data_IF_544616057481
#
_entry.id   IF_544616057481
#
_cell.length_a   1.000
_cell.length_b   1.000
_cell.length_c   1.000
_cell.angle_alpha   90.00
_cell.angle_beta   90.00
_cell.angle_gamma   90.00
#
_symmetry.space_group_name_H-M   'P 1'
#
loop_
_entity.id
_entity.type
_entity.pdbx_description
1 polymer ?
#
# COMPACT_ATOMS: atom_id res chain seq x y z
N UNK A 1 43.94 -0.19 29.31
CA UNK A 1 43.39 0.04 27.99
C UNK A 1 41.84 -1.02 28.17
N UNK A 2 41.70 -1.44 29.53
CA UNK A 2 40.28 -2.49 29.39
C UNK A 2 39.09 -1.36 29.89
N UNK A 3 38.72 -0.41 30.68
CA UNK A 3 38.01 0.56 30.87
C UNK A 3 37.32 1.09 29.41
N UNK A 4 38.21 1.27 28.72
CA UNK A 4 37.71 2.12 27.00
C UNK A 4 36.40 1.41 26.54
N UNK A 5 36.89 -0.12 26.29
CA UNK A 5 36.16 -0.58 25.42
C UNK A 5 34.99 -0.78 26.19
N UNK A 6 34.93 -1.11 27.47
CA UNK A 6 33.46 -1.40 28.22
C UNK A 6 32.97 -0.22 28.03
N UNK A 7 33.11 1.19 27.70
CA UNK A 7 32.32 2.23 27.57
C UNK A 7 31.53 2.48 26.26
N UNK A 8 32.33 1.56 25.24
CA UNK A 8 31.75 1.37 24.03
C UNK A 8 31.08 0.05 23.49
N UNK A 9 30.52 -0.89 24.36
CA UNK A 9 30.25 -1.78 23.93
C UNK A 9 28.56 -1.35 24.03
N UNK A 10 27.93 -1.60 23.01
CA UNK A 10 26.77 -1.25 22.57
C UNK A 10 25.72 -2.63 23.39
N UNK A 11 25.09 -2.01 24.21
CA UNK A 11 24.10 -2.69 24.95
C UNK A 11 22.92 -2.47 24.02
N UNK A 12 22.47 -3.20 23.24
CA UNK A 12 21.13 -3.56 23.08
C UNK A 12 20.12 -3.67 24.01
N UNK A 13 19.85 -2.54 24.43
CA UNK A 13 18.85 -2.14 25.26
C UNK A 13 17.74 -1.74 24.45
N UNK A 14 16.77 -2.90 24.20
CA UNK A 14 15.25 -2.46 23.74
C UNK A 14 14.24 -1.70 24.89
N UNK A 15 14.08 -0.83 25.12
CA UNK A 15 13.30 0.17 25.95
C UNK A 15 11.89 0.19 25.30
N UNK A 16 10.66 0.15 25.59
CA UNK A 16 9.29 0.33 25.46
C UNK A 16 9.72 1.50 25.70
N UNK A 17 9.64 2.31 24.57
CA UNK A 17 8.87 3.61 24.61
C UNK A 17 9.93 5.03 24.05
N UNK A 18 10.92 4.67 24.74
CA UNK A 18 12.03 5.83 24.34
C UNK A 18 12.83 5.39 23.01
N UNK A 19 13.41 6.24 22.17
CA UNK A 19 14.46 6.23 21.12
C UNK A 19 15.71 5.53 21.64
N UNK A 20 15.92 4.45 21.49
CA UNK A 20 17.18 3.67 21.72
C UNK A 20 18.16 3.95 20.59
N UNK A 21 19.24 4.44 20.58
CA UNK A 21 20.30 4.18 19.95
C UNK A 21 20.36 2.85 18.76
N UNK A 22 20.25 2.08 19.32
CA UNK A 22 20.19 0.85 18.27
C UNK A 22 19.19 0.93 17.73
N UNK A 23 17.51 1.14 17.69
CA UNK A 23 16.73 1.22 17.02
C UNK A 23 16.73 2.63 16.16
N UNK A 24 17.35 3.48 16.12
CA UNK A 24 17.94 4.15 15.60
C UNK A 24 18.76 4.05 14.62
N UNK A 25 19.75 3.11 14.78
CA UNK A 25 20.48 2.31 13.62
C UNK A 25 19.47 1.49 12.54
N UNK A 26 18.94 0.61 13.08
CA UNK A 26 18.24 -0.58 12.73
C UNK A 26 17.27 0.12 11.65
N UNK A 27 16.44 1.55 12.35
CA UNK A 27 16.18 2.30 11.17
C UNK A 27 16.95 2.92 9.58
N UNK A 28 17.98 3.45 10.05
CA UNK A 28 18.82 3.69 9.59
C UNK A 28 18.85 2.29 8.33
N UNK A 29 19.13 1.23 8.58
CA UNK A 29 19.43 0.29 7.64
C UNK A 29 18.48 0.68 6.84
N UNK A 30 17.21 0.73 6.74
CA UNK A 30 16.30 0.57 5.55
C UNK A 30 15.86 2.30 5.36
N UNK A 31 16.72 3.39 5.54
CA UNK A 31 16.63 4.44 5.20
C UNK A 31 15.52 5.22 5.94
N UNK A 32 14.92 4.83 7.01
CA UNK A 32 14.29 5.48 7.97
C UNK A 32 15.10 6.40 9.05
N UNK A 33 16.12 6.38 9.14
CA UNK A 33 17.19 7.08 9.68
C UNK A 33 17.02 8.45 10.35
N UNK A 34 16.13 9.02 10.03
CA UNK A 34 15.91 10.43 10.76
C UNK A 34 14.46 10.52 11.11
N UNK A 35 14.07 11.21 12.25
CA UNK A 35 13.16 11.39 12.77
C UNK A 35 12.06 12.47 11.88
N UNK A 36 12.59 13.33 11.13
CA UNK A 36 11.61 14.11 9.87
C UNK A 36 10.76 13.08 8.89
N UNK A 37 11.63 12.01 8.38
CA UNK A 37 11.03 11.08 7.42
C UNK A 37 10.26 9.98 8.23
N UNK A 38 10.20 10.03 9.51
CA UNK A 38 9.36 8.96 10.33
C UNK A 38 8.08 10.05 10.47
N UNK A 39 8.28 11.04 10.71
CA UNK A 39 6.88 12.16 11.01
C UNK A 39 6.08 11.96 9.59
N UNK A 40 6.66 12.27 8.41
CA UNK A 40 6.25 12.30 7.04
C UNK A 40 5.09 11.43 7.25
N UNK A 41 5.75 10.22 7.22
CA UNK A 41 5.02 8.71 6.87
C UNK A 41 3.81 8.59 8.05
N UNK A 42 3.69 9.28 8.98
CA UNK A 42 2.56 8.92 9.96
C UNK A 42 2.64 7.50 10.28
N UNK A 43 3.67 6.67 10.18
CA UNK A 43 3.81 5.62 10.62
C UNK A 43 4.41 4.86 12.35
N UNK A 44 3.53 4.12 12.76
CA UNK A 44 4.54 3.62 14.17
C UNK A 44 5.69 2.57 13.66
N UNK A 45 6.88 3.67 13.51
CA UNK A 45 8.18 2.96 12.68
C UNK A 45 8.56 1.70 13.84
N UNK A 46 8.23 1.49 14.89
CA UNK A 46 8.01 0.63 15.95
C UNK A 46 7.41 -1.11 15.80
N UNK A 47 6.52 -1.18 15.36
CA UNK A 47 6.04 -1.82 15.23
C UNK A 47 6.37 -2.38 13.94
N UNK A 48 7.88 -1.95 12.80
CA UNK A 48 8.55 -2.37 11.55
C UNK A 48 9.59 -3.03 12.47
N UNK A 49 10.07 -3.07 13.52
CA UNK A 49 11.00 -3.48 13.82
C UNK A 49 11.40 -5.23 13.90
N UNK A 50 10.13 -6.31 13.80
CA UNK A 50 10.31 -7.19 14.03
C UNK A 50 10.53 -7.70 12.21
N UNK A 51 10.58 -7.02 11.50
CA UNK A 51 10.30 -7.02 10.12
C UNK A 51 11.84 -6.33 9.13
N UNK A 52 12.39 -5.22 10.06
CA UNK A 52 13.68 -4.99 9.62
C UNK A 52 14.92 -5.57 8.80
N UNK A 53 14.76 -6.59 9.17
CA UNK A 53 15.78 -7.64 8.20
C UNK A 53 15.43 -8.01 6.92
N UNK A 54 13.80 -8.19 6.81
CA UNK A 54 13.17 -9.05 5.83
C UNK A 54 13.50 -7.27 4.86
N UNK A 55 13.02 -6.35 5.04
CA UNK A 55 12.77 -5.11 4.31
C UNK A 55 14.20 -4.64 4.25
N UNK A 56 15.02 -5.14 4.99
CA UNK A 56 16.54 -4.47 4.09
C UNK A 56 16.99 -5.45 3.06
N UNK A 57 16.25 -6.59 2.67
CA UNK A 57 16.81 -7.28 1.09
C UNK A 57 16.03 -6.79 0.03
N UNK A 58 17.24 -6.84 -0.75
CA UNK A 58 16.75 -6.21 -2.05
C UNK A 58 15.69 -6.26 -2.83
N UNK A 59 14.93 -7.63 -3.25
CA UNK A 59 14.38 -8.03 -3.39
C UNK A 59 12.83 -7.82 -2.37
N UNK A 60 11.72 -7.22 -2.95
CA UNK A 60 10.59 -7.79 -1.86
C UNK A 60 9.65 -8.39 -3.08
N UNK A 61 9.39 -9.71 -2.20
CA UNK A 61 7.41 -10.31 -2.68
C UNK A 61 6.64 -9.30 -2.32
N UNK A 62 5.81 -10.12 -3.40
CA UNK A 62 4.59 -10.12 -2.97
C UNK A 62 4.22 -10.34 -1.31
N UNK A 63 4.65 -11.72 -1.33
CA UNK A 63 4.23 -12.40 0.14
C UNK A 63 4.69 -11.82 1.54
N UNK A 64 6.07 -11.29 1.49
CA UNK A 64 6.62 -10.33 2.11
C UNK A 64 5.46 -8.78 2.57
N UNK A 65 5.47 -8.27 1.60
CA UNK A 65 4.73 -6.68 1.30
C UNK A 65 2.85 -7.53 2.21
N UNK A 66 2.56 -9.05 2.01
CA UNK A 66 1.11 -8.98 2.77
C UNK A 66 1.44 -9.23 3.94
N UNK A 67 2.89 -10.05 4.25
CA UNK A 67 3.03 -10.47 5.77
C UNK A 67 3.28 -9.04 6.78
N UNK A 68 3.91 -8.45 5.93
CA UNK A 68 4.55 -6.91 6.52
C UNK A 68 3.27 -5.86 7.15
N UNK A 69 1.70 -6.26 5.76
CA UNK A 69 0.74 -5.30 5.76
C UNK A 69 -0.15 -6.05 7.21
N UNK A 70 -0.51 -7.49 6.81
CA UNK A 70 -0.95 -8.30 7.75
C UNK A 70 -0.66 -8.29 9.22
N UNK A 71 0.72 -7.98 9.98
CA UNK A 71 1.31 -7.77 11.02
C UNK A 71 1.22 -6.32 11.64
N UNK A 72 1.27 -5.35 10.78
CA UNK A 72 0.65 -3.87 11.04
C UNK A 72 -0.22 -3.17 11.67
N UNK A 73 -1.38 -4.13 10.58
CA UNK A 73 -2.68 -3.81 10.54
C UNK A 73 -3.21 -5.60 11.26
N UNK A 74 -2.82 -6.06 12.18
CA UNK A 74 -3.37 -7.28 13.38
C UNK A 74 -4.58 -7.24 12.89
N UNK A 75 -5.59 -6.99 12.78
CA UNK A 75 -6.88 -7.39 12.57
C UNK A 75 -7.65 -7.17 11.52
N UNK A 76 -6.83 -6.75 10.15
CA UNK A 76 -7.58 -7.31 8.84
C UNK A 76 -6.63 -8.17 8.09
N UNK A 77 -7.45 -9.00 7.60
CA UNK A 77 -6.61 -10.05 6.80
C UNK A 77 -6.18 -9.17 5.13
N UNK A 78 -4.88 -8.99 4.83
CA UNK A 78 -4.51 -8.47 3.87
C UNK A 78 -4.31 -9.63 2.53
N UNK A 79 -4.36 -9.04 1.27
CA UNK A 79 -3.89 -10.16 0.16
C UNK A 79 -3.52 -8.94 -0.54
N UNK A 80 -2.41 -9.59 -1.80
CA UNK A 80 -1.72 -9.45 -2.64
C UNK A 80 -2.06 -9.99 -3.87
N UNK A 81 -2.70 -9.15 -4.62
CA UNK A 81 -3.31 -9.62 -6.27
C UNK A 81 -1.82 -8.83 -7.24
N UNK A 82 -1.69 -10.03 -7.68
CA UNK A 82 -0.63 -9.52 -9.04
C UNK A 82 -1.15 -9.42 -10.10
N UNK A 83 0.00 -8.85 -10.99
CA UNK A 83 -0.55 -8.60 -12.55
C UNK A 83 -1.98 -8.18 -13.28
N UNK A 84 -2.47 -7.20 -11.96
CA UNK A 84 -3.58 -6.50 -12.56
C UNK A 84 -3.85 -5.99 -13.68
N UNK A 85 -4.31 -6.15 -14.77
CA UNK A 85 -4.49 -5.24 -15.97
C UNK A 85 -4.77 -3.59 -15.78
N UNK A 86 -4.33 -3.15 -16.77
CA UNK A 86 -4.29 -1.66 -16.49
C UNK A 86 -3.93 -1.26 -18.00
N UNK A 87 -4.57 -0.54 -18.47
CA UNK A 87 -4.84 0.17 -20.21
C UNK A 87 -3.95 1.47 -19.63
N UNK A 88 -3.11 1.35 -21.01
CA UNK A 88 -2.01 2.74 -20.75
C UNK A 88 -1.73 3.29 -22.23
N UNK A 89 -2.02 4.12 -22.52
CA UNK A 89 -2.23 4.82 -23.60
C UNK A 89 -0.89 5.04 -24.39
N UNK A 90 -1.05 4.62 -25.50
CA UNK A 90 0.23 4.56 -26.56
C UNK A 90 0.40 6.09 -26.78
N UNK A 91 1.73 6.12 -26.04
CA UNK A 91 2.64 7.71 -26.91
C UNK A 91 2.51 8.12 -28.41
N UNK A 92 1.90 9.24 -28.28
CA UNK A 92 1.64 9.42 -30.25
C UNK A 92 2.81 9.37 -30.97
N UNK A 93 4.07 9.10 -30.20
CA UNK A 93 5.61 9.11 -31.15
C UNK A 93 5.55 7.23 -31.91
N UNK A 94 4.91 6.34 -30.69
CA UNK A 94 5.00 5.16 -30.55
C UNK A 94 3.38 4.22 -31.62
N UNK A 95 2.78 5.87 -31.68
CA UNK A 95 1.14 5.30 -32.54
C UNK A 95 1.82 5.21 -34.55
N UNK A 96 0.78 3.92 -34.39
CA UNK A 96 1.49 3.44 -36.19
C UNK A 96 0.88 4.62 -36.77
N UNK A 97 1.65 5.25 -38.15
CA UNK A 97 0.87 5.66 -39.13
C UNK A 97 1.14 4.98 -40.46
N UNK A 98 0.01 4.71 -40.96
CA UNK A 98 0.36 3.63 -41.92
C UNK A 98 0.89 4.31 -43.34
N UNK A 99 1.70 3.31 -43.81
CA UNK A 99 2.44 3.76 -44.86
C UNK A 99 4.18 4.46 -44.38
N UNK A 100 3.77 5.25 -43.45
CA UNK A 100 4.81 6.07 -42.93
C UNK A 100 5.76 5.46 -42.09
N UNK A 101 5.26 4.94 -40.78
CA UNK A 101 6.32 4.59 -39.72
C UNK A 101 5.47 3.58 -38.71
N UNK A 102 6.29 2.49 -38.79
CA UNK A 102 5.62 1.44 -37.53
C UNK A 102 4.58 0.62 -38.08
N UNK A 103 4.82 0.02 -38.86
CA UNK A 103 3.47 -0.69 -39.83
C UNK A 103 3.69 -2.11 -40.17
N UNK A 104 5.05 -2.25 -39.69
CA UNK A 104 5.54 -4.00 -39.64
C UNK A 104 4.80 -5.19 -38.61
N UNK A 105 4.28 -5.73 -39.60
CA UNK A 105 3.39 -6.59 -38.15
C UNK A 105 4.13 -7.80 -37.99
N UNK A 106 4.43 -8.01 -36.08
CA UNK A 106 4.70 -8.71 -36.03
C UNK A 106 5.96 -8.12 -35.03
N UNK A 107 6.71 -6.73 -35.49
CA UNK A 107 8.12 -6.16 -34.88
C UNK A 107 7.49 -4.89 -34.04
N UNK A 108 6.67 -3.85 -35.00
CA UNK A 108 6.47 -2.50 -34.10
C UNK A 108 4.98 -2.07 -34.10
N UNK A 109 4.19 -2.79 -35.26
CA UNK A 109 2.71 -2.61 -35.48
C UNK A 109 2.08 -2.94 -34.02
N UNK A 110 1.25 -1.49 -33.54
CA UNK A 110 0.61 -1.04 -32.23
C UNK A 110 -0.98 -0.95 -33.18
N UNK A 111 -1.83 -1.53 -32.64
CA UNK A 111 -3.35 -1.01 -33.30
C UNK A 111 -3.78 -0.38 -32.10
N UNK A 112 -4.61 0.99 -32.57
CA UNK A 112 -5.50 1.61 -31.43
C UNK A 112 -4.46 2.87 -30.56
N UNK A 113 -5.35 3.05 -29.49
CA UNK A 113 -4.40 4.27 -28.79
C UNK A 113 -4.05 3.70 -27.76
N UNK A 114 -4.57 2.45 -26.84
CA UNK A 114 -4.60 1.88 -25.70
C UNK A 114 -3.78 0.66 -25.59
N UNK A 115 -2.51 -0.01 -24.89
CA UNK A 115 -2.55 -1.55 -24.99
C UNK A 115 -3.38 -1.54 -23.50
N UNK A 116 -3.30 -3.28 -23.46
CA UNK A 116 -3.83 -3.82 -21.93
C UNK A 116 -2.05 -3.94 -21.54
N UNK A 117 -1.70 -3.36 -20.17
CA UNK A 117 -0.43 -3.92 -19.38
C UNK A 117 -0.50 -4.27 -18.49
N UNK A 118 -0.41 -5.88 -17.90
CA UNK A 118 -0.69 -6.46 -16.46
C UNK A 118 0.87 -6.58 -15.80
N UNK A 119 2.18 -5.60 -16.12
CA UNK A 119 3.73 -5.41 -15.98
C UNK A 119 3.37 -5.09 -14.30
N UNK A 120 3.10 -3.47 -14.56
CA UNK A 120 3.47 -3.11 -13.86
C UNK A 120 1.75 -2.32 -12.46
N UNK A 121 1.46 -3.46 -12.34
CA UNK A 121 0.21 -2.61 -11.52
C UNK A 121 -0.06 -3.86 -10.51
N UNK A 122 -0.42 -3.50 -9.51
CA UNK A 122 -0.89 -4.58 -8.27
C UNK A 122 -2.26 -4.48 -7.38
N UNK A 123 -2.73 -4.92 -6.90
CA UNK A 123 -4.02 -4.39 -6.00
C UNK A 123 -3.83 -4.80 -3.93
N UNK A 124 -4.09 -4.06 -3.17
CA UNK A 124 -3.73 -4.74 -2.27
C UNK A 124 -5.27 -4.83 -1.75
N UNK A 125 -5.63 -5.91 -1.55
CA UNK A 125 -7.44 -6.41 -1.04
C UNK A 125 -6.82 -6.21 0.11
N UNK A 126 -8.48 -5.57 1.68
CA UNK A 126 -8.25 -5.63 2.86
C UNK A 126 -9.75 -6.15 3.06
N UNK A 127 -9.68 -7.36 3.58
CA UNK A 127 -10.84 -8.13 3.57
C UNK A 127 -11.72 -8.30 4.82
N UNK A 128 -12.94 -8.52 4.62
CA UNK A 128 -13.56 -9.08 6.13
C UNK A 128 -13.23 -7.80 7.37
N UNK A 129 -13.35 -6.77 6.65
CA UNK A 129 -13.78 -5.09 7.11
C UNK A 129 -15.01 -5.52 8.29
N UNK A 130 -14.85 -5.01 9.23
CA UNK A 130 -16.28 -4.31 10.16
C UNK A 130 -16.09 -2.62 9.63
N UNK A 131 -17.47 -2.23 9.87
CA UNK A 131 -17.99 -1.14 9.53
C UNK A 131 -16.94 0.30 9.65
N UNK A 132 -16.48 -0.55 11.39
CA UNK A 132 -15.78 0.87 12.14
C UNK A 132 -14.64 0.58 11.16
N UNK A 133 -13.53 0.17 11.06
CA UNK A 133 -12.47 -0.74 10.32
C UNK A 133 -12.63 -0.06 8.74
N UNK A 134 -13.68 -0.19 8.17
CA UNK A 134 -13.82 -0.27 7.04
C UNK A 134 -13.63 1.51 6.51
N UNK A 135 -13.95 2.83 7.59
CA UNK A 135 -14.00 3.76 7.99
C UNK A 135 -12.93 4.21 7.86
N UNK A 136 -12.66 3.35 8.91
CA UNK A 136 -10.64 3.99 8.76
C UNK A 136 -9.45 4.00 7.80
N UNK A 137 -9.97 2.63 6.86
CA UNK A 137 -9.25 2.62 5.96
C UNK A 137 -9.73 3.81 4.53
N UNK A 138 -10.97 4.31 4.56
CA UNK A 138 -11.15 5.35 3.41
C UNK A 138 -10.11 6.42 3.50
N UNK A 139 -9.91 6.91 2.88
CA UNK A 139 -9.33 7.70 2.27
C UNK A 139 -9.03 9.26 3.10
N UNK A 140 -9.98 9.18 4.03
CA UNK A 140 -10.31 10.33 4.91
C UNK A 140 -9.97 10.01 6.31
N UNK A 141 -10.20 8.43 6.40
CA UNK A 141 -9.71 8.27 7.74
C UNK A 141 -8.25 7.56 7.96
N UNK A 142 -8.04 7.56 9.71
CA UNK A 142 -6.88 7.59 9.89
C UNK A 142 -5.93 6.30 9.54
N UNK A 143 -6.20 5.45 8.89
CA UNK A 143 -5.33 4.49 9.00
C UNK A 143 -5.33 4.14 6.98
N UNK A 144 -6.04 4.77 6.38
CA UNK A 144 -5.58 4.99 5.12
C UNK A 144 -3.94 5.92 4.71
N UNK A 145 -3.56 6.63 5.59
CA UNK A 145 -1.99 7.34 5.56
C UNK A 145 -1.14 6.49 5.30
N UNK A 146 -1.27 5.88 7.11
CA UNK A 146 -0.20 4.52 7.61
C UNK A 146 0.10 3.37 6.56
N UNK A 147 -1.36 3.02 5.85
CA UNK A 147 -1.58 2.07 4.76
C UNK A 147 -0.50 2.64 3.07
N UNK A 148 -0.73 3.14 2.79
CA UNK A 148 -0.43 3.89 1.68
C UNK A 148 1.40 4.41 1.89
N UNK A 149 1.98 4.91 2.85
CA UNK A 149 3.16 4.93 3.24
C UNK A 149 3.67 3.70 3.88
N UNK A 150 3.21 2.57 4.07
CA UNK A 150 3.49 1.46 4.21
C UNK A 150 4.00 0.75 2.99
N UNK A 151 3.13 0.48 2.21
CA UNK A 151 2.86 -0.14 0.83
C UNK A 151 4.39 0.58 0.08
N UNK A 152 3.96 2.23 0.00
CA UNK A 152 5.17 2.80 -0.64
C UNK A 152 6.60 2.65 0.02
N UNK A 153 6.76 2.03 1.17
CA UNK A 153 7.67 2.13 2.20
C UNK A 153 8.49 0.26 1.33
N UNK A 154 7.98 -0.44 1.55
CA UNK A 154 7.73 -1.64 0.82
C UNK A 154 7.64 -1.80 -0.55
N UNK A 155 7.40 -1.17 -1.43
CA UNK A 155 8.14 -1.07 -2.51
C UNK A 155 8.98 -0.43 -3.43
N UNK A 156 9.88 -1.33 -3.88
CA UNK A 156 11.22 -0.27 -4.61
C UNK A 156 11.05 -0.24 -5.98
N UNK A 157 9.96 -0.90 -6.89
CA UNK A 157 9.58 -0.32 -7.99
C UNK A 157 9.02 0.51 -8.51
N UNK A 158 8.50 1.04 -9.38
CA UNK A 158 8.20 1.94 -9.57
C UNK A 158 6.27 1.58 -9.86
N UNK A 159 5.53 0.52 -9.00
CA UNK A 159 4.59 0.17 -9.66
C UNK A 159 3.60 0.68 -9.27
N UNK A 160 2.54 0.86 -10.10
CA UNK A 160 0.84 1.22 -9.90
C UNK A 160 0.49 0.21 -8.49
N UNK A 161 -0.24 0.76 -7.93
CA UNK A 161 -1.38 0.01 -7.10
C UNK A 161 -2.91 0.38 -6.87
N UNK A 162 -3.83 -0.54 -6.62
CA UNK A 162 -5.22 -0.25 -6.04
C UNK A 162 -5.10 -0.71 -4.63
N UNK A 163 -5.83 -0.05 -4.04
CA UNK A 163 -6.67 -0.43 -2.81
C UNK A 163 -7.63 -0.96 -2.69
N UNK A 164 -8.04 -1.96 -2.26
CA UNK A 164 -9.94 -2.49 -2.45
C UNK A 164 -10.27 -2.91 -1.17
N UNK A 165 -11.15 -2.69 -0.60
CA UNK A 165 -11.78 -2.84 0.63
C UNK A 165 -12.89 -3.43 0.60
N UNK A 166 -13.11 -4.46 1.50
CA UNK A 166 -14.33 -5.46 1.37
C UNK A 166 -14.59 -6.04 2.76
N UNK A 167 -16.29 -5.02 2.70
CA UNK A 167 -16.80 -5.24 4.09
C UNK A 167 -17.12 -6.58 4.65
N UNK A 168 -17.31 -7.00 5.61
CA UNK A 168 -17.36 -8.53 6.40
C UNK A 168 -18.89 -8.35 5.98
N UNK A 169 -19.61 -9.96 5.21
CA UNK A 169 -20.79 -10.20 5.22
C UNK A 169 -21.87 -9.42 6.44
N UNK A 170 -22.61 -8.87 6.14
CA UNK A 170 -23.89 -8.53 7.13
C UNK A 170 -23.43 -7.09 7.83
N UNK A 171 -22.42 -6.62 7.38
CA UNK A 171 -21.66 -5.15 8.02
C UNK A 171 -22.23 -3.93 6.73
N UNK A 172 -22.89 -4.16 5.47
CA UNK A 172 -23.37 -3.40 4.80
C UNK A 172 -24.30 -2.86 5.16
N UNK A 173 -24.56 -1.52 4.98
CA UNK A 173 -25.77 -0.49 6.05
C UNK A 173 -26.86 0.22 4.87
N UNK A 174 -27.92 -0.01 4.70
CA UNK A 174 -28.80 0.64 3.99
C UNK A 174 -28.32 2.25 4.12
N UNK A 175 -28.38 2.78 2.79
CA UNK A 175 -28.21 4.29 2.72
C UNK A 175 -29.67 5.08 3.49
N UNK A 176 -28.78 5.32 4.82
CA UNK A 176 -29.60 6.59 5.76
C UNK A 176 -29.05 7.89 5.47
N UNK A 177 -30.10 9.06 4.60
CA UNK A 177 -30.18 10.29 5.07
C UNK A 177 -30.38 11.18 5.83
N UNK A 178 -29.07 12.09 6.24
CA UNK A 178 -29.43 12.49 7.52
C UNK A 178 -28.82 12.23 8.81
N UNK A 179 -28.44 11.25 8.69
CA UNK A 179 -27.74 10.30 10.09
C UNK A 179 -26.46 11.29 10.33
N UNK A 180 -25.89 10.98 11.84
CA UNK A 180 -24.50 11.59 11.62
C UNK A 180 -23.35 10.53 11.64
N UNK A 181 -24.08 9.23 11.13
CA UNK A 181 -22.66 8.98 10.55
C UNK A 181 -22.66 9.21 8.44
N UNK A 182 -21.72 9.43 8.59
CA UNK A 182 -21.33 10.30 7.29
C UNK A 182 -21.31 9.47 5.95
N UNK A 183 -22.61 9.17 4.95
CA UNK A 183 -22.72 8.47 3.99
C UNK A 183 -21.88 9.17 2.78
N UNK A 184 -20.73 8.51 2.23
CA UNK A 184 -19.90 8.63 1.36
C UNK A 184 -20.33 8.46 -0.39
N UNK A 185 -21.16 9.46 -1.27
CA UNK A 185 -21.57 8.79 -2.12
C UNK A 185 -20.04 8.15 -3.01
N UNK A 186 -20.45 7.16 -3.35
CA UNK A 186 -19.72 6.08 -4.51
C UNK A 186 -18.55 5.14 -3.37
N UNK A 187 -18.29 5.52 -1.79
CA UNK A 187 -17.58 4.48 -0.78
C UNK A 187 -19.02 3.96 0.28
N UNK A 188 -19.29 4.44 0.57
CA UNK A 188 -20.54 3.90 1.94
C UNK A 188 -21.75 4.20 1.66
N UNK A 189 -22.60 4.33 0.46
CA UNK A 189 -23.60 4.02 -0.28
C UNK A 189 -24.20 3.11 -1.13
N UNK A 190 -24.67 2.50 0.08
CA UNK A 190 -25.90 1.37 -1.09
C UNK A 190 -26.69 1.42 -1.17
N UNK A 191 -27.43 1.21 -2.25
CA UNK A 191 -28.93 1.42 -2.39
C UNK A 191 -30.13 0.29 -1.37
N UNK A 192 -28.77 -0.85 -2.23
CA UNK A 192 -29.65 -2.30 -1.77
C UNK A 192 -28.61 -3.37 -1.13
N UNK A 193 -28.74 -3.27 0.38
CA UNK A 193 -27.80 -3.61 1.00
C UNK A 193 -27.43 -5.28 1.31
N UNK A 194 -28.56 -5.86 0.66
CA UNK A 194 -28.69 -7.62 0.57
C UNK A 194 -28.20 -8.17 -0.72
N UNK A 195 -28.04 -7.06 -1.67
CA UNK A 195 -26.90 -7.31 -2.76
C UNK A 195 -26.00 -6.97 -3.01
N UNK A 196 -25.35 -5.96 -2.23
CA UNK A 196 -23.97 -5.44 -2.42
C UNK A 196 -23.19 -6.10 -2.08
N UNK A 197 -22.26 -5.71 -2.58
CA UNK A 197 -20.96 -6.49 -2.53
C UNK A 197 -19.70 -6.04 -1.33
N UNK A 198 -19.81 -4.83 -1.10
CA UNK A 198 -19.69 -4.06 0.10
C UNK A 198 -18.44 -4.06 -0.49
N UNK A 199 -17.91 -3.95 -1.20
CA UNK A 199 -16.73 -3.67 -2.01
C UNK A 199 -16.23 -2.19 -2.56
N UNK A 200 -15.08 -1.43 -2.34
CA UNK A 200 -15.15 -0.34 -2.80
C UNK A 200 -13.36 -0.68 -3.36
N UNK A 201 -13.11 0.28 -4.51
CA UNK A 201 -11.53 0.00 -4.87
C UNK A 201 -11.24 1.78 -4.76
N UNK A 202 -10.06 2.06 -4.67
CA UNK A 202 -9.28 3.26 -4.94
C UNK A 202 -7.88 3.06 -5.59
N UNK A 203 -7.67 4.30 -6.06
CA UNK A 203 -6.34 4.02 -6.85
C UNK A 203 -5.28 4.04 -5.62
N UNK A 204 -4.03 3.89 -5.76
CA UNK A 204 -3.23 4.11 -4.27
C UNK A 204 -2.31 5.57 -4.63
N UNK A 205 -2.30 6.34 -5.49
CA UNK A 205 -1.72 7.47 -6.21
C UNK A 205 -2.51 8.99 -5.87
N UNK A 206 -3.35 8.82 -4.82
CA UNK A 206 -4.03 10.03 -4.47
C UNK A 206 -3.08 10.62 -4.05
N UNK A 207 -2.30 11.69 -4.79
CA UNK A 207 -1.28 12.89 -3.82
C UNK A 207 -2.12 13.83 -3.11
#
# INVERSE_FOLDING_TARGET
>A
MWPIWRKYRYRACFQTGASDAFSEQMFALIGLGGNAIRGSAQLDCKRLLPYLGLLSMRVHSAALIEAVLRYYFKHAPVFIEQWVERRVEVADFQRNCLGITRCDLGENLVLGHQVSDRSAKFRVHVLALSWQQFHAFLPTGKGYQPLCSLVRLTMRDPLEYDLRLVLAAGEIRALHIGARNVCRLGWTSWLDHEQADGVVTFAGNFH
#
